data_IF_981180507449
#
_entry.id   IF_981180507449
#
_cell.length_a   1.000
_cell.length_b   1.000
_cell.length_c   1.000
_cell.angle_alpha   90.00
_cell.angle_beta   90.00
_cell.angle_gamma   90.00
#
_symmetry.space_group_name_H-M   'P 1'
#
loop_
_entity.id
_entity.type
_entity.pdbx_description
1 polymer ?
#
# COMPACT_ATOMS: atom_id res chain seq x y z
N UNK A 1 0.75 -25.14 -11.87
CA UNK A 1 1.43 -25.78 -11.07
C UNK A 1 0.07 -26.49 -9.87
N UNK A 2 -0.15 -27.79 -9.89
CA UNK A 2 -0.77 -28.52 -9.00
C UNK A 2 0.21 -29.10 -8.40
N UNK A 3 -0.29 -27.97 -7.10
CA UNK A 3 0.24 -28.18 -5.65
C UNK A 3 -0.71 -29.36 -5.09
N UNK A 4 -1.21 -30.17 -5.60
CA UNK A 4 -2.24 -31.15 -4.89
C UNK A 4 -1.89 -31.88 -3.05
N UNK A 5 -1.05 -31.25 -2.88
CA UNK A 5 -0.05 -32.59 -1.61
C UNK A 5 0.01 -31.69 -0.33
N UNK A 6 0.24 -31.86 0.92
CA UNK A 6 -0.01 -31.23 2.06
C UNK A 6 1.73 -30.24 1.83
N UNK A 7 1.28 -29.62 3.02
CA UNK A 7 2.67 -28.82 3.49
C UNK A 7 4.46 -29.73 4.38
N UNK A 8 4.76 -29.54 3.30
CA UNK A 8 6.35 -29.72 3.80
C UNK A 8 6.70 -29.78 4.59
N UNK A 9 6.56 -30.91 5.99
CA UNK A 9 6.91 -30.51 7.60
C UNK A 9 8.68 -29.90 7.84
N UNK A 10 9.42 -29.67 6.73
CA UNK A 10 10.67 -28.81 6.98
C UNK A 10 10.08 -27.32 6.58
N UNK A 11 9.21 -26.65 6.46
CA UNK A 11 8.50 -24.96 6.28
C UNK A 11 8.00 -24.71 7.78
N UNK A 12 7.72 -25.37 8.69
CA UNK A 12 7.25 -25.83 9.94
C UNK A 12 8.20 -25.12 11.00
N UNK A 13 8.04 -24.09 11.75
CA UNK A 13 8.98 -23.43 13.13
C UNK A 13 8.77 -23.82 14.17
N UNK A 14 7.25 -24.15 14.60
CA UNK A 14 6.73 -24.69 15.74
C UNK A 14 5.89 -26.25 15.87
N UNK A 15 5.84 -26.93 14.70
CA UNK A 15 5.45 -28.72 14.46
C UNK A 15 6.41 -29.10 14.62
N UNK A 16 6.52 -29.81 16.22
CA UNK A 16 6.76 -31.13 16.32
C UNK A 16 6.54 -32.32 16.83
N UNK A 17 5.13 -32.26 16.69
CA UNK A 17 4.05 -33.37 16.74
C UNK A 17 4.01 -33.71 15.10
N UNK A 18 3.09 -35.29 14.93
CA UNK A 18 2.82 -36.12 13.64
C UNK A 18 1.30 -35.80 13.51
N UNK A 19 0.62 -35.22 14.89
CA UNK A 19 -0.46 -35.37 14.74
C UNK A 19 -2.23 -34.83 13.63
N UNK A 20 -1.07 -33.42 12.82
CA UNK A 20 -1.61 -33.30 11.20
C UNK A 20 -0.97 -34.24 10.34
N UNK A 21 0.05 -35.03 10.21
CA UNK A 21 0.90 -35.64 9.09
C UNK A 21 -0.80 -36.42 8.43
N UNK A 22 -0.69 -35.86 6.96
CA UNK A 22 -1.72 -36.94 6.45
C UNK A 22 -1.15 -38.31 6.15
N UNK A 23 -1.68 -39.26 6.03
CA UNK A 23 -0.77 -40.63 5.82
C UNK A 23 -0.42 -40.72 4.44
N UNK A 24 -1.11 -39.80 3.53
CA UNK A 24 -0.71 -40.63 1.87
C UNK A 24 0.11 -40.30 1.54
N UNK A 25 0.32 -38.25 1.79
CA UNK A 25 1.30 -37.75 1.34
C UNK A 25 2.34 -37.58 2.00
N UNK A 26 2.08 -38.14 3.57
CA UNK A 26 3.37 -37.76 4.56
C UNK A 26 3.52 -36.72 4.71
N UNK A 27 2.92 -35.47 4.64
CA UNK A 27 3.17 -34.25 4.91
C UNK A 27 1.78 -33.57 5.81
N UNK A 28 2.10 -32.46 6.47
CA UNK A 28 1.48 -31.44 6.88
C UNK A 28 0.34 -31.27 6.00
N UNK A 29 -1.17 -32.04 6.90
CA UNK A 29 -2.33 -31.85 5.83
C UNK A 29 -2.42 -30.54 5.56
N UNK A 30 -3.12 -30.84 3.95
CA UNK A 30 -3.93 -29.10 3.42
C UNK A 30 -4.96 -29.63 3.35
N UNK A 31 -6.02 -28.27 4.00
CA UNK A 31 -6.97 -28.10 4.32
C UNK A 31 -7.62 -29.67 4.97
N UNK A 32 -7.29 -30.06 6.11
CA UNK A 32 -7.19 -31.26 6.97
C UNK A 32 -8.66 -31.69 7.57
N UNK A 33 -8.68 -33.22 6.94
CA UNK A 33 -9.85 -34.06 7.49
C UNK A 33 -9.32 -34.97 8.29
N UNK A 34 -10.04 -35.41 8.95
CA UNK A 34 -10.06 -36.10 10.32
C UNK A 34 -11.32 -37.45 10.13
N UNK A 35 -10.97 -38.50 10.38
CA UNK A 35 -12.01 -39.80 10.28
C UNK A 35 -12.65 -39.57 11.44
N UNK A 36 -14.07 -39.91 11.44
CA UNK A 36 -14.75 -40.13 12.73
C UNK A 36 -14.51 -41.31 13.92
N UNK A 37 -13.66 -42.26 12.58
CA UNK A 37 -13.82 -43.63 13.60
C UNK A 37 -12.41 -43.49 14.70
N UNK A 38 -11.16 -42.83 14.29
CA UNK A 38 -10.14 -43.22 14.98
C UNK A 38 -8.97 -41.43 15.04
N UNK A 39 -9.87 -40.55 14.40
CA UNK A 39 -9.17 -39.45 14.36
C UNK A 39 -8.38 -39.02 13.41
N UNK A 40 -7.59 -39.77 12.28
CA UNK A 40 -6.45 -40.01 11.70
C UNK A 40 -7.01 -38.59 10.43
N UNK A 41 -5.72 -37.96 10.51
CA UNK A 41 -5.84 -36.48 9.65
C UNK A 41 -5.70 -36.98 8.24
N UNK A 42 -6.22 -36.25 7.12
CA UNK A 42 -5.76 -36.49 5.59
C UNK A 42 -5.85 -35.45 5.20
N UNK A 43 -5.38 -35.05 3.94
CA UNK A 43 -5.70 -33.63 2.93
C UNK A 43 -7.09 -33.78 2.48
N UNK A 44 -7.66 -33.25 2.22
CA UNK A 44 -8.62 -33.21 1.25
C UNK A 44 -8.39 -33.22 0.10
N UNK A 45 -7.20 -33.42 -0.79
CA UNK A 45 -6.92 -33.60 -1.80
C UNK A 45 -7.07 -35.34 -1.96
N UNK A 46 -6.40 -35.69 -0.82
CA UNK A 46 -5.78 -37.31 -0.21
C UNK A 46 -7.04 -38.20 0.24
N UNK A 47 -8.04 -37.89 0.51
CA UNK A 47 -9.35 -38.29 1.30
C UNK A 47 -9.22 -40.05 -0.02
N UNK A 48 -8.92 -41.08 1.38
CA UNK A 48 -9.02 -42.30 0.77
C UNK A 48 -10.70 -42.81 0.62
N UNK A 49 -10.84 -43.91 -0.04
CA UNK A 49 -12.47 -44.74 0.62
C UNK A 49 -12.49 -45.04 1.57
N UNK A 50 -11.50 -45.78 1.66
CA UNK A 50 -11.34 -46.27 3.51
C UNK A 50 -10.54 -46.22 4.19
N UNK A 51 -10.55 -45.60 5.13
CA UNK A 51 -9.63 -44.93 5.94
C UNK A 51 -8.42 -45.94 6.83
N UNK A 52 -7.02 -45.43 6.00
CA UNK A 52 -6.01 -46.41 5.69
C UNK A 52 -5.52 -46.75 7.22
N UNK A 53 -5.92 -46.39 8.35
CA UNK A 53 -5.56 -46.61 9.80
C UNK A 53 -6.25 -47.47 10.76
N UNK A 54 -7.24 -47.46 10.17
CA UNK A 54 -8.56 -47.86 11.13
C UNK A 54 -9.70 -49.18 10.18
N UNK A 55 -9.35 -49.21 8.62
CA UNK A 55 -10.47 -49.74 7.80
C UNK A 55 -11.71 -49.54 7.51
N UNK A 56 -12.25 -47.97 8.16
CA UNK A 56 -13.65 -48.05 8.24
C UNK A 56 -13.68 -47.47 6.77
N UNK A 57 -15.19 -47.38 6.24
CA UNK A 57 -15.58 -46.76 5.22
C UNK A 57 -15.35 -45.27 5.88
N UNK A 58 -14.93 -44.63 4.70
CA UNK A 58 -14.33 -43.21 4.42
C UNK A 58 -15.72 -42.32 4.90
N UNK A 59 -15.72 -42.16 6.40
CA UNK A 59 -16.45 -41.13 7.04
C UNK A 59 -15.53 -40.16 7.82
N UNK A 60 -15.46 -38.73 6.90
CA UNK A 60 -14.37 -37.69 7.54
C UNK A 60 -14.62 -36.60 7.30
N UNK A 61 -14.68 -35.45 8.39
CA UNK A 61 -15.37 -34.54 9.03
C UNK A 61 -14.02 -33.68 8.87
N UNK A 62 -14.43 -32.17 9.05
CA UNK A 62 -13.76 -31.06 9.23
C UNK A 62 -13.26 -31.62 10.78
N UNK A 63 -12.01 -31.11 10.82
CA UNK A 63 -11.33 -31.14 12.45
C UNK A 63 -12.19 -30.56 13.39
N UNK A 64 -12.14 -30.86 14.78
CA UNK A 64 -13.18 -30.42 15.79
C UNK A 64 -12.50 -28.91 15.93
N UNK A 65 -13.32 -27.78 16.67
CA UNK A 65 -13.06 -26.29 16.66
C UNK A 65 -11.45 -26.27 17.58
N UNK A 66 -11.34 -27.27 18.47
CA UNK A 66 -10.09 -27.10 19.08
C UNK A 66 -9.29 -27.44 18.28
N UNK A 67 -8.41 -28.65 17.84
CA UNK A 67 -8.13 -28.93 16.87
C UNK A 67 -7.83 -27.70 15.56
N UNK A 68 -8.61 -27.51 15.06
CA UNK A 68 -8.70 -26.30 14.37
C UNK A 68 -7.82 -25.02 14.64
N UNK A 69 -7.87 -24.88 15.59
CA UNK A 69 -7.43 -23.75 16.51
C UNK A 69 -6.11 -24.10 16.44
N UNK A 70 -5.73 -25.40 17.34
CA UNK A 70 -3.94 -25.25 16.98
C UNK A 70 -3.48 -25.67 15.43
N UNK A 71 -3.99 -26.24 14.74
CA UNK A 71 -3.62 -26.26 13.32
C UNK A 71 -3.38 -25.07 12.70
N UNK A 72 -4.49 -23.79 12.65
CA UNK A 72 -4.41 -22.96 12.65
C UNK A 72 -3.24 -21.26 12.80
N UNK A 73 -3.01 -21.86 14.32
CA UNK A 73 -1.75 -21.09 14.92
C UNK A 73 -0.67 -21.72 14.46
N UNK A 74 -0.18 -22.85 13.65
CA UNK A 74 0.72 -23.22 13.20
C UNK A 74 1.50 -22.48 12.59
N UNK A 75 2.84 -21.84 12.48
CA UNK A 75 3.81 -21.36 11.83
C UNK A 75 4.46 -21.73 10.82
N UNK A 76 4.59 -21.44 9.43
CA UNK A 76 5.37 -21.98 8.70
C UNK A 76 6.05 -20.94 7.42
N UNK A 77 6.83 -20.93 6.74
CA UNK A 77 7.92 -19.98 6.41
C UNK A 77 7.14 -20.13 4.86
N UNK A 78 7.26 -19.38 4.21
CA UNK A 78 6.96 -18.99 2.93
C UNK A 78 7.47 -19.45 2.29
N UNK A 79 7.17 -20.03 1.03
CA UNK A 79 8.45 -21.11 0.16
C UNK A 79 8.78 -19.83 -1.52
N UNK A 80 8.44 -18.86 -1.17
CA UNK A 80 8.92 -17.64 -2.20
C UNK A 80 10.02 -16.43 -1.42
N UNK A 81 9.60 -16.19 -0.15
CA UNK A 81 10.62 -14.92 0.77
C UNK A 81 10.78 -15.36 1.85
N UNK A 82 10.52 -16.54 2.85
CA UNK A 82 11.28 -17.28 3.60
C UNK A 82 10.03 -16.65 5.12
N UNK A 83 9.21 -15.68 4.70
CA UNK A 83 8.57 -14.82 5.69
C UNK A 83 7.74 -16.39 6.48
N UNK A 84 7.65 -15.91 7.78
CA UNK A 84 7.04 -17.02 8.41
C UNK A 84 5.48 -16.38 8.38
N UNK A 85 5.04 -17.04 8.31
CA UNK A 85 3.35 -16.90 8.44
C UNK A 85 2.31 -18.04 8.83
N UNK A 86 0.88 -18.08 9.17
CA UNK A 86 0.51 -19.01 9.66
C UNK A 86 -0.23 -20.16 8.92
N UNK A 87 -0.62 -20.74 8.84
CA UNK A 87 -1.05 -21.95 8.14
C UNK A 87 -2.16 -20.95 7.33
N UNK A 88 -3.25 -20.73 8.46
CA UNK A 88 -4.82 -20.21 7.48
C UNK A 88 -4.24 -18.81 6.77
N UNK A 89 -3.06 -18.50 6.67
CA UNK A 89 -2.84 -17.33 5.72
C UNK A 89 -1.57 -17.56 4.98
N UNK A 90 -1.39 -19.12 4.77
CA UNK A 90 0.08 -19.10 4.30
C UNK A 90 -0.49 -18.77 2.13
N UNK A 91 -1.74 -19.27 2.01
CA UNK A 91 -1.97 -19.72 0.81
C UNK A 91 -2.27 -18.45 0.14
N UNK A 92 -2.77 -17.51 0.88
CA UNK A 92 -3.01 -16.22 0.86
C UNK A 92 -1.89 -15.19 0.20
N UNK A 93 -1.05 -15.22 1.38
CA UNK A 93 0.28 -14.73 1.53
C UNK A 93 1.29 -15.43 -0.01
N UNK A 94 1.05 -16.63 -0.02
CA UNK A 94 1.75 -17.29 -1.60
C UNK A 94 1.44 -16.73 -2.82
N UNK A 95 -0.10 -16.55 -2.81
CA UNK A 95 -0.44 -16.25 -3.72
C UNK A 95 -0.37 -14.77 -4.62
N UNK A 96 0.03 -14.00 -3.44
CA UNK A 96 0.53 -12.65 -3.39
C UNK A 96 2.16 -12.81 -3.46
N UNK A 97 2.75 -13.25 -2.64
CA UNK A 97 4.01 -13.33 -2.84
C UNK A 97 4.80 -13.86 -4.24
N UNK A 98 4.27 -15.00 -4.88
CA UNK A 98 4.50 -15.39 -6.16
C UNK A 98 4.56 -14.22 -7.23
N UNK A 99 3.63 -13.38 -6.80
CA UNK A 99 3.81 -12.28 -7.70
C UNK A 99 4.53 -10.85 -7.71
N UNK A 100 5.65 -11.16 -6.53
CA UNK A 100 6.88 -10.32 -6.18
C UNK A 100 7.85 -10.27 -7.48
N UNK A 101 8.17 -8.71 -7.44
CA UNK A 101 9.07 -8.53 -8.65
C UNK A 101 10.55 -9.57 -7.83
N UNK A 102 11.18 -9.88 -8.81
CA UNK A 102 12.94 -10.37 -8.31
C UNK A 102 13.73 -8.85 -7.83
N UNK A 103 13.35 -8.08 -8.18
CA UNK A 103 13.63 -7.13 -7.84
C UNK A 103 13.01 -6.49 -6.75
N UNK A 104 11.69 -7.13 -5.58
CA UNK A 104 10.97 -6.37 -5.02
C UNK A 104 11.12 -5.88 -3.80
N UNK A 105 12.74 -6.08 -3.08
CA UNK A 105 13.74 -5.84 -1.84
C UNK A 105 14.01 -4.08 -2.43
N UNK A 106 13.75 -3.70 -3.67
CA UNK A 106 14.39 -2.50 -4.52
C UNK A 106 13.50 -1.66 -4.64
N UNK A 107 12.30 -2.02 -5.22
CA UNK A 107 10.89 -1.42 -5.91
C UNK A 107 9.82 -1.73 -5.27
N UNK A 108 10.04 -2.58 -4.30
CA UNK A 108 8.15 -2.63 -3.43
C UNK A 108 7.27 -3.28 -4.29
N UNK A 109 7.31 -3.72 -5.61
CA UNK A 109 6.21 -3.77 -6.96
C UNK A 109 6.13 -5.03 -7.22
N UNK A 110 4.46 -5.38 -6.79
CA UNK A 110 4.13 -7.14 -7.57
C UNK A 110 3.71 -6.59 -9.15
N UNK A 111 4.10 -7.70 -9.77
CA UNK A 111 4.26 -7.99 -10.84
C UNK A 111 2.68 -8.37 -11.85
N UNK A 112 2.22 -7.39 -12.40
CA UNK A 112 1.27 -7.02 -12.75
C UNK A 112 0.49 -8.00 -14.06
N UNK A 113 1.94 -8.40 -14.90
CA UNK A 113 1.48 -9.72 -16.10
C UNK A 113 2.84 -10.87 -16.07
N UNK A 114 2.07 -11.98 -16.13
CA UNK A 114 3.15 -12.86 -16.10
C UNK A 114 3.82 -12.70 -17.18
N UNK A 115 5.53 -12.11 -17.20
CA UNK A 115 6.52 -12.18 -18.01
C UNK A 115 7.75 -13.46 -17.70
N UNK A 116 8.44 -13.83 -18.38
CA UNK A 116 9.16 -14.96 -17.45
C UNK A 116 10.22 -14.57 -16.87
N UNK A 117 10.72 -13.46 -16.99
CA UNK A 117 11.58 -12.95 -16.14
C UNK A 117 11.00 -12.26 -14.52
N UNK A 118 9.71 -12.53 -14.23
CA UNK A 118 9.47 -11.67 -12.96
C UNK A 118 9.82 -10.43 -13.06
N UNK A 119 9.49 -9.41 -13.43
CA UNK A 119 10.05 -8.18 -13.44
C UNK A 119 8.91 -7.13 -13.42
N UNK A 120 8.67 -6.18 -12.78
CA UNK A 120 7.33 -5.58 -12.44
C UNK A 120 7.48 -4.10 -13.83
N UNK A 121 8.77 -3.64 -14.05
CA UNK A 121 8.71 -3.22 -14.86
C UNK A 121 10.35 -2.85 -15.67
N UNK A 122 10.69 -1.62 -16.74
CA UNK A 122 11.81 -1.63 -17.46
C UNK A 122 13.04 -1.27 -16.47
N UNK A 123 12.90 -0.57 -15.53
CA UNK A 123 13.91 -0.09 -14.67
C UNK A 123 14.68 -1.50 -13.66
N UNK A 124 13.41 -2.35 -13.41
CA UNK A 124 13.72 -3.18 -12.95
C UNK A 124 14.86 -4.31 -13.81
N UNK A 125 14.45 -4.08 -14.59
CA UNK A 125 14.61 -5.08 -15.67
C UNK A 125 16.23 -4.93 -16.27
N UNK A 126 16.36 -3.35 -16.24
CA UNK A 126 17.38 -2.81 -16.40
C UNK A 126 18.56 -3.18 -15.25
N UNK A 127 17.78 -2.91 -13.79
CA UNK A 127 18.88 -3.58 -12.36
C UNK A 127 19.11 -4.99 -12.57
N UNK A 128 18.18 -5.85 -13.12
CA UNK A 128 18.18 -7.07 -13.12
C UNK A 128 19.71 -7.45 -14.32
N UNK A 129 19.89 -6.72 -15.23
CA UNK A 129 20.93 -6.91 -16.42
C UNK A 129 22.28 -6.32 -15.50
N UNK A 130 22.28 -5.38 -14.92
CA UNK A 130 23.25 -4.58 -14.27
C UNK A 130 23.93 -5.64 -13.42
N UNK A 131 23.23 -6.15 -12.64
CA UNK A 131 23.67 -7.42 -11.13
C UNK A 131 23.96 -8.86 -12.37
N UNK A 132 23.92 -9.20 -13.70
CA UNK A 132 24.56 -9.79 -14.21
C UNK A 132 25.81 -9.50 -14.80
N UNK A 133 25.92 -8.21 -14.89
CA UNK A 133 27.06 -8.07 -15.98
C UNK A 133 28.31 -8.12 -15.39
N UNK A 134 29.31 -8.63 -15.60
CA UNK A 134 30.48 -9.01 -15.42
C UNK A 134 31.89 -7.89 -15.54
N UNK A 135 31.27 -6.62 -16.62
CA UNK A 135 32.19 -5.84 -17.02
C UNK A 135 31.40 -4.29 -17.03
N UNK A 136 32.44 -2.94 -16.57
CA UNK A 136 31.53 -1.61 -16.65
C UNK A 136 30.93 -1.98 -18.21
N UNK A 137 31.51 -2.35 -19.22
CA UNK A 137 31.07 -2.06 -21.11
C UNK A 137 29.72 -2.67 -21.10
N UNK A 138 29.36 -3.46 -20.38
CA UNK A 138 27.95 -4.57 -20.56
C UNK A 138 26.89 -3.57 -19.48
N UNK A 139 27.46 -2.91 -19.02
CA UNK A 139 26.94 -2.04 -17.98
C UNK A 139 26.18 -0.45 -18.77
N UNK A 140 26.97 -0.08 -19.46
CA UNK A 140 26.80 0.94 -20.35
C UNK A 140 26.39 0.62 -21.69
N UNK A 141 26.45 -1.02 -22.31
CA UNK A 141 25.53 -1.49 -23.25
C UNK A 141 23.88 -1.38 -22.74
N UNK A 142 23.81 -2.04 -21.59
CA UNK A 142 22.39 -2.12 -21.05
C UNK A 142 21.59 -0.92 -21.15
N UNK A 143 22.69 0.62 -20.44
CA UNK A 143 22.29 1.58 -20.07
C UNK A 143 21.78 2.51 -21.38
N UNK A 144 22.59 1.96 -22.31
CA UNK A 144 22.06 2.79 -23.81
C UNK A 144 21.24 1.93 -24.49
N UNK A 145 20.83 0.83 -24.68
CA UNK A 145 19.64 -0.06 -25.14
C UNK A 145 18.28 0.25 -24.46
N UNK A 146 18.20 0.45 -23.40
CA UNK A 146 17.03 1.35 -22.67
C UNK A 146 17.02 2.57 -22.30
N UNK A 147 17.62 3.48 -22.96
CA UNK A 147 17.56 4.36 -23.26
C UNK A 147 17.33 4.95 -25.08
N UNK A 148 17.77 3.98 -25.45
CA UNK A 148 17.19 3.91 -27.28
C UNK A 148 15.79 3.49 -27.21
N UNK A 149 15.20 2.68 -26.45
CA UNK A 149 13.73 1.83 -26.41
C UNK A 149 12.91 2.66 -25.53
N UNK A 150 13.59 3.68 -25.19
CA UNK A 150 12.42 4.99 -24.27
C UNK A 150 12.58 5.79 -25.53
N UNK A 151 13.13 6.13 -26.30
CA UNK A 151 13.04 7.21 -27.17
C UNK A 151 12.46 7.21 -28.09
N UNK A 152 11.83 5.46 -28.56
CA UNK A 152 11.20 5.39 -29.79
C UNK A 152 9.57 5.31 -29.51
N UNK A 153 9.52 5.19 -27.96
CA UNK A 153 8.25 5.19 -27.30
C UNK A 153 7.47 6.64 -27.17
N UNK A 154 8.43 7.22 -27.49
CA UNK A 154 8.33 9.21 -27.51
C UNK A 154 8.15 9.67 -29.26
N UNK A 155 8.45 9.03 -30.10
CA UNK A 155 8.82 9.60 -31.52
C UNK A 155 7.37 8.73 -32.20
N UNK A 156 6.70 7.85 -32.02
CA UNK A 156 5.80 7.08 -32.62
C UNK A 156 4.32 7.76 -32.10
N UNK A 157 4.62 9.27 -32.15
CA UNK A 157 2.80 9.45 -32.02
C UNK A 157 1.78 9.88 -33.19
N UNK A 158 1.18 8.96 -33.55
CA UNK A 158 0.26 9.43 -34.66
C UNK A 158 -0.71 10.74 -34.35
N UNK A 159 -0.55 11.63 -34.77
CA UNK A 159 -1.90 12.49 -34.98
C UNK A 159 -3.00 12.07 -35.19
N UNK A 160 -4.11 11.75 -34.13
CA UNK A 160 -5.25 11.81 -34.55
C UNK A 160 -5.64 11.57 -33.14
N UNK A 161 -6.90 11.87 -32.83
CA UNK A 161 -7.64 11.87 -31.70
C UNK A 161 -8.68 10.55 -31.76
N UNK A 162 -8.91 9.56 -30.47
CA UNK A 162 -9.69 9.64 -29.58
C UNK A 162 -9.65 8.22 -29.30
N UNK A 163 -9.97 8.14 -27.46
CA UNK A 163 -10.25 7.58 -26.32
C UNK A 163 -8.92 7.32 -25.71
N UNK A 164 -9.00 8.19 -24.17
CA UNK A 164 -8.79 8.03 -23.44
C UNK A 164 -7.71 7.30 -22.68
N UNK A 165 -6.60 6.99 -23.21
CA UNK A 165 -5.59 6.41 -21.50
C UNK A 165 -5.33 7.79 -21.24
N UNK A 166 -5.80 8.26 -19.88
CA UNK A 166 -5.30 8.76 -18.86
C UNK A 166 -3.93 8.31 -18.66
N UNK A 167 -2.93 8.87 -19.16
CA UNK A 167 -1.38 8.49 -18.28
C UNK A 167 -1.29 9.42 -17.07
N UNK A 168 -1.94 9.10 -16.46
CA UNK A 168 -1.58 9.61 -14.81
C UNK A 168 -0.16 9.27 -14.53
N UNK A 169 0.34 10.74 -14.73
CA UNK A 169 1.70 10.94 -14.36
C UNK A 169 2.14 10.49 -12.96
N UNK A 170 2.93 9.60 -12.42
CA UNK A 170 2.85 9.33 -10.99
C UNK A 170 4.13 10.47 -10.78
N UNK A 171 3.36 10.99 -9.56
CA UNK A 171 4.08 12.10 -9.43
C UNK A 171 4.51 11.43 -7.62
N UNK A 172 5.74 11.25 -7.69
CA UNK A 172 6.31 10.94 -6.49
C UNK A 172 7.10 11.86 -5.86
N UNK A 173 5.33 12.30 -4.73
CA UNK A 173 5.68 13.37 -3.74
C UNK A 173 6.18 12.62 -2.83
N UNK A 174 7.03 14.11 -2.33
CA UNK A 174 8.32 14.24 -0.96
C UNK A 174 7.75 15.46 -0.21
N UNK A 175 7.86 15.89 1.15
CA UNK A 175 7.96 17.04 1.51
C UNK A 175 9.05 17.90 1.06
N UNK A 176 8.48 19.46 0.79
CA UNK A 176 9.34 20.37 0.00
C UNK A 176 10.33 20.56 1.65
N UNK A 177 11.51 20.49 1.70
CA UNK A 177 12.26 20.85 2.83
C UNK A 177 12.49 22.42 2.22
N UNK A 178 12.32 23.54 1.74
CA UNK A 178 11.92 24.58 1.63
C UNK A 178 11.10 25.56 2.04
N UNK A 179 9.83 24.61 2.04
CA UNK A 179 8.48 25.15 2.26
C UNK A 179 7.88 24.10 3.39
N UNK A 180 8.03 24.07 4.63
CA UNK A 180 7.85 23.89 5.83
C UNK A 180 7.96 24.91 7.18
N UNK A 181 7.07 24.80 8.05
CA UNK A 181 7.93 25.40 9.85
C UNK A 181 9.02 24.83 9.81
N UNK A 182 9.71 25.74 10.15
CA UNK A 182 11.54 25.75 10.80
C UNK A 182 11.33 25.08 11.85
N UNK A 183 10.67 24.20 13.14
CA UNK A 183 10.33 23.85 13.69
C UNK A 183 10.08 22.21 13.72
N UNK A 184 9.38 21.79 11.93
CA UNK A 184 9.46 20.78 11.71
C UNK A 184 10.63 19.65 11.00
N UNK A 185 10.65 18.82 12.00
CA UNK A 185 12.53 17.89 11.13
C UNK A 185 11.84 17.14 10.11
N UNK A 186 12.26 16.86 9.24
CA UNK A 186 12.17 15.59 8.34
C UNK A 186 12.92 14.27 8.59
N UNK A 187 12.35 13.01 8.10
CA UNK A 187 13.07 11.99 7.84
C UNK A 187 12.40 11.07 6.75
N UNK A 188 13.48 10.00 6.60
CA UNK A 188 13.01 8.88 5.62
C UNK A 188 12.89 9.49 3.99
N UNK A 189 13.67 10.49 4.04
CA UNK A 189 14.41 10.97 2.62
C UNK A 189 13.09 11.69 2.54
N UNK A 190 13.09 13.16 3.17
CA UNK A 190 11.52 13.61 3.44
C UNK A 190 10.01 13.25 3.12
N UNK A 191 9.93 12.13 3.34
CA UNK A 191 8.74 11.25 3.35
C UNK A 191 8.32 11.71 4.48
N UNK A 192 8.96 11.56 5.42
CA UNK A 192 8.21 12.05 7.23
C UNK A 192 8.26 13.18 7.58
N UNK A 193 6.88 14.03 8.14
CA UNK A 193 7.44 15.31 8.42
C UNK A 193 7.17 14.77 9.86
N UNK A 194 7.85 15.98 11.14
CA UNK A 194 7.58 15.72 12.57
C UNK A 194 7.71 17.01 13.37
N UNK A 195 6.71 17.86 14.36
CA UNK A 195 6.94 18.81 14.97
C UNK A 195 6.76 18.45 16.16
N UNK A 196 7.68 18.99 17.02
CA UNK A 196 8.40 18.53 18.45
C UNK A 196 7.36 19.91 19.83
N UNK A 197 6.79 21.18 18.86
CA UNK A 197 7.00 22.31 19.76
C UNK A 197 5.68 22.23 20.13
N UNK A 198 5.31 22.87 21.61
CA UNK A 198 3.85 22.53 22.39
C UNK A 198 3.53 24.01 22.31
N UNK A 199 3.40 25.19 21.33
CA UNK A 199 3.19 26.19 21.55
C UNK A 199 1.19 26.65 20.95
N UNK A 200 0.06 25.83 20.94
CA UNK A 200 -0.98 25.74 20.69
C UNK A 200 -1.24 26.45 19.37
N UNK A 201 -0.29 26.32 18.22
CA UNK A 201 -0.68 26.37 16.83
C UNK A 201 -0.13 25.22 16.07
N UNK A 202 -0.71 25.80 14.63
CA UNK A 202 -0.36 24.90 13.61
C UNK A 202 0.59 24.95 12.99
N UNK A 203 1.73 24.49 12.51
CA UNK A 203 2.89 24.23 11.90
C UNK A 203 2.29 23.75 10.39
N UNK A 204 2.79 24.37 9.10
CA UNK A 204 2.22 23.37 8.15
C UNK A 204 3.88 23.01 7.14
N UNK A 205 3.26 21.67 6.61
CA UNK A 205 4.31 21.55 5.64
C UNK A 205 3.15 21.62 4.21
N UNK A 206 4.53 21.23 2.70
CA UNK A 206 3.55 21.33 1.38
C UNK A 206 4.59 20.77 1.29
N UNK A 207 4.08 19.45 -0.15
CA UNK A 207 4.70 18.70 -0.84
C UNK A 207 5.42 19.39 -2.12
N UNK A 208 6.65 18.65 -2.26
CA UNK A 208 7.73 19.01 -3.24
C UNK A 208 7.20 19.96 -4.29
N UNK A 209 5.79 18.96 -5.63
CA UNK A 209 5.14 18.54 -6.48
C UNK A 209 3.97 19.23 -6.47
N UNK A 210 3.62 20.08 -6.85
CA UNK A 210 1.69 20.47 -7.19
C UNK A 210 1.30 19.12 -8.76
N UNK A 211 0.19 19.13 -8.55
CA UNK A 211 -0.83 18.72 -9.76
C UNK A 211 -1.25 19.68 -10.56
N UNK A 212 -0.87 19.84 -12.01
CA UNK A 212 -1.33 20.94 -12.71
C UNK A 212 -3.16 20.31 -13.29
N UNK A 213 -3.32 19.56 -13.54
CA UNK A 213 -4.34 18.61 -14.09
C UNK A 213 -5.15 17.56 -13.76
N UNK A 214 -6.23 16.68 -13.82
CA UNK A 214 -6.47 15.47 -14.02
C UNK A 214 -6.87 14.99 -12.45
N UNK A 215 -6.79 13.69 -12.25
CA UNK A 215 -6.97 12.65 -11.02
C UNK A 215 -5.95 12.51 -9.88
N UNK A 216 -5.45 13.05 -8.83
CA UNK A 216 -4.21 12.58 -8.24
C UNK A 216 -4.93 11.79 -6.86
N UNK A 217 -4.20 10.71 -6.56
CA UNK A 217 -4.35 10.20 -5.08
C UNK A 217 -2.94 10.18 -4.16
N UNK A 218 -2.83 10.10 -3.30
CA UNK A 218 -2.36 9.49 -2.16
C UNK A 218 -2.52 9.78 -0.93
N UNK A 219 -1.77 9.56 0.35
CA UNK A 219 -1.91 8.69 1.55
C UNK A 219 -1.29 9.81 2.56
N UNK A 220 -1.60 9.73 3.94
CA UNK A 220 -1.21 10.48 4.45
C UNK A 220 -1.11 9.31 6.04
N UNK A 221 -0.04 9.02 6.66
CA UNK A 221 0.00 8.14 7.15
C UNK A 221 0.37 8.76 8.80
N UNK A 222 -0.62 8.73 9.75
CA UNK A 222 0.00 9.42 11.10
C UNK A 222 1.12 8.92 11.95
N UNK A 223 1.70 9.98 12.41
CA UNK A 223 2.92 8.86 12.86
C UNK A 223 2.63 8.98 14.70
N UNK A 224 2.94 7.82 15.02
CA UNK A 224 2.52 6.45 16.54
C UNK A 224 3.01 7.44 17.38
N UNK A 225 3.73 8.34 17.85
CA UNK A 225 3.74 9.31 18.70
C UNK A 225 3.02 10.89 18.62
N UNK A 226 1.97 10.75 17.52
CA UNK A 226 1.16 12.04 17.64
C UNK A 226 0.09 11.68 19.00
N UNK A 227 0.59 13.34 19.52
CA UNK A 227 -0.51 13.63 20.81
C UNK A 227 -1.71 14.21 20.67
N UNK A 228 -1.41 14.96 19.07
CA UNK A 228 -2.34 15.92 18.55
C UNK A 228 -3.03 15.66 17.13
N UNK A 229 -4.13 16.37 16.84
CA UNK A 229 -4.49 16.66 15.84
C UNK A 229 -4.07 17.30 14.37
N UNK A 230 -4.22 16.80 13.23
CA UNK A 230 -3.71 17.06 12.37
C UNK A 230 -4.88 18.32 11.17
N UNK A 231 -4.21 18.93 10.27
CA UNK A 231 -4.80 19.77 9.14
C UNK A 231 -5.03 18.72 7.65
N UNK A 232 -5.18 18.05 7.04
CA UNK A 232 -5.06 17.31 6.12
C UNK A 232 -5.69 18.05 4.61
N UNK A 233 -5.37 18.38 4.09
CA UNK A 233 -5.81 18.58 2.12
C UNK A 233 -4.63 18.92 1.46
N UNK A 234 -4.83 20.15 0.83
CA UNK A 234 -4.28 21.02 -0.45
C UNK A 234 -4.17 22.32 -0.05
N UNK A 235 -2.68 23.16 -0.88
CA UNK A 235 -2.91 24.13 -1.05
C UNK A 235 -2.71 24.83 -2.56
N UNK A 236 -2.86 26.27 -2.72
CA UNK A 236 -2.59 26.52 -4.09
C UNK A 236 -1.54 27.50 -4.11
N UNK A 237 -1.02 28.11 -3.10
CA UNK A 237 -0.02 28.61 -2.80
C UNK A 237 1.07 28.13 -1.55
N UNK A 238 2.71 28.38 -1.88
CA UNK A 238 4.05 27.63 -1.34
C UNK A 238 4.27 29.10 -0.36
N UNK A 239 3.65 30.68 -1.03
CA UNK A 239 3.98 31.57 -0.32
C UNK A 239 3.03 32.10 0.91
N UNK A 240 3.22 31.76 2.07
CA UNK A 240 2.47 32.23 3.48
C UNK A 240 3.15 31.85 4.17
N UNK A 241 2.76 32.51 5.44
CA UNK A 241 3.72 32.54 6.46
C UNK A 241 3.38 30.70 7.46
N UNK A 242 3.92 30.00 6.70
CA UNK A 242 4.26 28.30 7.24
C UNK A 242 4.49 28.12 8.74
N UNK A 243 4.88 29.16 9.79
CA UNK A 243 5.32 29.10 11.22
C UNK A 243 3.80 29.67 11.62
N UNK A 244 2.90 30.52 11.78
CA UNK A 244 2.01 31.33 12.42
C UNK A 244 0.92 30.13 11.96
N UNK A 245 0.31 30.21 10.83
CA UNK A 245 -0.68 29.61 10.35
C UNK A 245 -0.41 28.55 9.46
N UNK A 246 -2.20 28.11 9.66
CA UNK A 246 -2.17 26.49 8.27
C UNK A 246 -2.63 26.91 7.08
N UNK A 247 -2.62 26.42 6.25
CA UNK A 247 -2.47 26.55 5.12
C UNK A 247 -4.07 26.73 4.48
N UNK A 248 -5.05 26.01 5.35
CA UNK A 248 -6.37 26.12 4.78
C UNK A 248 -7.17 27.23 5.41
N UNK A 249 -5.97 28.23 6.37
CA UNK A 249 -6.70 29.18 7.17
C UNK A 249 -6.85 30.38 6.34
N UNK A 250 -6.43 30.42 4.75
CA UNK A 250 -6.22 31.33 3.54
C UNK A 250 -7.57 30.59 2.53
N UNK A 251 -7.54 31.31 1.47
CA UNK A 251 -8.90 31.21 0.33
C UNK A 251 -7.99 30.48 -0.32
N UNK A 252 -7.01 29.93 -0.78
CA UNK A 252 -6.50 29.24 -1.10
C UNK A 252 -5.68 27.90 -0.75
N UNK A 253 -6.49 27.43 0.48
CA UNK A 253 -6.25 26.45 1.37
C UNK A 253 -7.36 25.38 1.71
N UNK A 254 -7.67 23.93 1.50
CA UNK A 254 -8.43 23.35 1.29
C UNK A 254 -8.18 22.13 2.43
N UNK A 255 -8.56 22.30 3.68
CA UNK A 255 -8.53 20.58 4.73
C UNK A 255 -9.71 19.87 5.42
N UNK A 256 -9.33 18.67 5.61
CA UNK A 256 -10.15 18.07 6.59
C UNK A 256 -9.09 18.26 7.83
N UNK A 257 -10.09 18.35 9.14
CA UNK A 257 -9.29 18.87 10.55
C UNK A 257 -9.27 17.62 11.32
N UNK A 258 -8.80 16.56 11.38
CA UNK A 258 -8.90 14.97 12.02
C UNK A 258 -10.02 15.38 13.17
N UNK A 259 -10.43 16.18 14.19
CA UNK A 259 -11.51 16.53 14.74
C UNK A 259 -13.00 16.18 14.01
N UNK A 260 -13.08 16.19 12.67
CA UNK A 260 -13.93 16.20 12.39
C UNK A 260 -14.77 17.13 11.29
N UNK A 261 -13.87 18.11 11.24
CA UNK A 261 -14.28 19.05 10.68
C UNK A 261 -13.55 19.64 9.46
N UNK A 262 -14.36 20.44 8.68
CA UNK A 262 -13.44 20.92 6.90
C UNK A 262 -13.44 22.33 7.18
N UNK A 263 -12.25 22.47 7.17
CA UNK A 263 -11.53 24.00 7.13
C UNK A 263 -11.21 24.18 5.62
N UNK A 264 -12.02 25.61 5.45
CA UNK A 264 -11.20 26.48 3.82
C UNK A 264 -11.57 27.95 4.25
N UNK A 265 -10.52 29.15 4.23
CA UNK A 265 -10.57 30.22 4.50
C UNK A 265 -11.18 31.04 5.72
N UNK A 266 -10.71 30.11 6.56
CA UNK A 266 -11.53 30.20 7.74
C UNK A 266 -10.61 29.45 9.05
N UNK A 267 -9.83 29.75 10.20
CA UNK A 267 -8.96 28.98 10.89
C UNK A 267 -9.44 28.45 11.85
N UNK A 268 -10.34 28.79 12.64
CA UNK A 268 -11.78 27.64 13.75
C UNK A 268 -12.85 27.35 13.40
N UNK A 269 -13.86 27.69 12.29
CA UNK A 269 -14.94 27.09 11.85
C UNK A 269 -15.18 26.32 10.96
N UNK A 270 -15.95 25.23 10.55
CA UNK A 270 -16.01 24.40 9.99
C UNK A 270 -17.21 23.54 9.67
N UNK A 271 -17.99 23.47 8.86
CA UNK A 271 -18.59 22.32 8.53
C UNK A 271 -18.38 20.99 9.34
N UNK A 272 -19.15 20.04 9.98
CA UNK A 272 -18.67 18.76 10.20
C UNK A 272 -18.74 18.07 8.96
N UNK A 273 -17.95 16.51 8.93
CA UNK A 273 -17.48 16.19 7.63
C UNK A 273 -17.86 14.65 8.24
N UNK A 274 -17.09 14.15 9.53
CA UNK A 274 -16.98 12.93 9.52
C UNK A 274 -16.82 13.00 11.43
N UNK A 275 -16.79 11.74 11.74
CA UNK A 275 -16.56 11.90 13.30
C UNK A 275 -14.75 12.30 13.69
N UNK A 276 -14.07 12.35 14.95
CA UNK A 276 -12.87 12.27 15.31
C UNK A 276 -12.06 11.45 14.94
N UNK A 277 -11.12 11.29 14.41
CA UNK A 277 -10.26 10.54 13.49
C UNK A 277 -9.07 10.64 13.79
N UNK A 278 -8.00 9.92 15.23
CA UNK A 278 -6.79 10.64 15.46
C UNK A 278 -5.67 9.75 14.99
N UNK A 279 -5.69 8.21 14.81
CA UNK A 279 -4.52 7.66 14.18
C UNK A 279 -4.79 6.56 12.50
N UNK A 280 -4.33 6.71 12.17
CA UNK A 280 -4.34 6.01 10.82
C UNK A 280 -4.02 6.19 9.60
N UNK A 281 -4.12 6.15 8.25
CA UNK A 281 -4.24 6.27 7.26
C UNK A 281 -5.37 7.50 6.18
N UNK A 282 -5.10 8.35 6.33
CA UNK A 282 -6.07 9.13 5.38
C UNK A 282 -5.67 8.97 3.75
N UNK A 283 -6.59 8.47 2.97
CA UNK A 283 -6.30 8.79 1.77
C UNK A 283 -6.82 10.09 1.25
N UNK A 284 -6.28 10.81 0.15
CA UNK A 284 -6.35 11.84 -0.12
C UNK A 284 -6.49 11.96 -2.10
N UNK A 285 -7.99 12.39 -2.47
CA UNK A 285 -8.32 11.99 -3.82
C UNK A 285 -8.56 13.73 -4.05
N UNK A 286 -7.65 14.08 -5.36
CA UNK A 286 -8.05 15.25 -5.47
C UNK A 286 -8.41 14.89 -7.36
N UNK A 287 -9.83 15.30 -7.67
CA UNK A 287 -10.43 15.40 -9.51
C UNK A 287 -10.82 16.27 -9.97
N UNK A 288 -9.58 17.40 -10.06
CA UNK A 288 -9.48 18.50 -10.43
C UNK A 288 -10.38 18.41 -11.88
N UNK A 289 -10.82 17.89 -12.90
CA UNK A 289 -11.43 17.82 -13.42
C UNK A 289 -12.79 18.10 -13.11
N UNK A 290 -12.98 17.58 -11.93
CA UNK A 290 -14.54 18.19 -11.52
C UNK A 290 -14.52 19.29 -10.30
N UNK A 291 -13.43 19.34 -9.71
CA UNK A 291 -13.17 20.49 -8.54
C UNK A 291 -13.29 19.81 -7.86
N UNK A 292 -13.04 18.52 -7.54
CA UNK A 292 -13.49 18.20 -5.70
C UNK A 292 -12.39 17.55 -4.98
N UNK A 293 -12.50 17.28 -3.84
CA UNK A 293 -11.56 16.78 -2.78
C UNK A 293 -12.08 15.74 -2.15
N UNK A 294 -11.84 14.93 -2.10
CA UNK A 294 -12.30 13.42 -1.46
C UNK A 294 -11.35 12.89 -0.43
N UNK A 295 -11.57 12.27 0.55
CA UNK A 295 -11.21 11.57 1.60
C UNK A 295 -11.24 10.72 2.04
N UNK A 296 -10.69 9.32 2.21
CA UNK A 296 -11.12 8.40 3.09
C UNK A 296 -9.56 7.79 4.23
N UNK A 297 -10.36 6.81 4.93
CA UNK A 297 -9.80 6.60 6.13
C UNK A 297 -9.36 5.16 6.66
N UNK A 298 -8.10 4.33 6.40
CA UNK A 298 -8.06 2.90 6.83
C UNK A 298 -8.80 2.19 5.69
N UNK A 299 -9.12 2.68 4.26
CA UNK A 299 -10.03 2.38 3.72
C UNK A 299 -11.03 2.28 3.25
N UNK A 300 -12.01 3.08 4.10
CA UNK A 300 -12.81 3.49 3.83
C UNK A 300 -13.54 4.86 3.43
N UNK A 301 -14.34 5.10 2.10
CA UNK A 301 -14.81 6.33 2.03
C UNK A 301 -15.67 7.38 2.96
N UNK A 302 -14.70 8.69 3.45
CA UNK A 302 -15.57 9.45 4.20
C UNK A 302 -16.58 10.26 3.26
N UNK A 303 -16.41 10.44 2.10
CA UNK A 303 -17.04 11.64 1.12
C UNK A 303 -16.39 12.53 0.31
N UNK A 304 -17.45 13.11 -0.53
CA UNK A 304 -16.99 14.43 -1.14
C UNK A 304 -16.59 16.03 -0.13
N UNK A 305 -15.45 15.83 0.66
CA UNK A 305 -15.22 17.48 0.95
C UNK A 305 -15.33 18.54 0.48
N UNK A 306 -15.04 19.41 -0.47
CA UNK A 306 -14.65 20.22 -1.17
C UNK A 306 -15.49 19.45 -2.79
N UNK A 307 -16.55 20.80 -3.30
CA UNK A 307 -16.41 20.94 -4.38
C UNK A 307 -15.80 22.69 -4.97
N UNK A 308 -15.57 23.15 -5.46
CA UNK A 308 -14.94 24.48 -5.89
C UNK A 308 -14.11 24.06 -6.81
N UNK A 309 -14.80 25.60 -7.90
CA UNK A 309 -13.83 25.77 -9.24
C UNK A 309 -12.60 26.44 -9.65
N UNK A 310 -12.01 26.29 -8.03
CA UNK A 310 -10.70 26.93 -7.47
C UNK A 310 -9.85 25.58 -7.73
N UNK A 311 -10.53 24.37 -7.60
CA UNK A 311 -9.59 23.41 -7.25
C UNK A 311 -9.87 22.45 -9.15
N UNK A 312 -10.40 22.93 -9.98
CA UNK A 312 -10.07 22.65 -11.21
C UNK A 312 -8.72 23.54 -11.86
N UNK A 313 -7.80 23.95 -11.58
CA UNK A 313 -6.50 24.35 -12.14
C UNK A 313 -5.31 24.31 -11.33
N UNK A 314 -4.24 23.77 -11.54
CA UNK A 314 -2.92 23.95 -10.96
C UNK A 314 -2.00 25.31 -10.90
N UNK A 315 -0.88 24.76 -10.46
CA UNK A 315 -0.65 23.98 -9.05
C UNK A 315 -1.69 23.82 -8.35
N UNK A 316 -1.74 22.73 -7.42
CA UNK A 316 -2.32 22.24 -6.74
C UNK A 316 -1.32 21.12 -5.64
N UNK A 317 -1.27 21.63 -4.55
CA UNK A 317 -0.22 21.06 -3.66
C UNK A 317 -0.82 20.31 -2.52
N UNK A 318 -0.33 18.91 -1.84
CA UNK A 318 -0.86 18.16 -1.10
C UNK A 318 0.12 19.40 0.23
N UNK A 319 -1.36 19.39 1.10
CA UNK A 319 -0.73 19.82 2.45
C UNK A 319 -0.45 19.10 3.86
N UNK A 320 -0.29 19.59 5.15
CA UNK A 320 -0.59 18.99 5.75
C UNK A 320 -0.09 20.37 7.05
N UNK A 321 -0.73 20.44 7.85
CA UNK A 321 -0.58 21.14 9.17
C UNK A 321 -0.38 20.10 10.53
N UNK A 322 0.27 20.64 11.20
CA UNK A 322 0.95 19.69 12.34
C UNK A 322 0.53 20.37 13.32
N UNK A 323 -0.68 20.02 14.64
CA UNK A 323 -1.01 20.76 15.79
C UNK A 323 0.07 19.82 16.59
N UNK A 324 1.06 20.97 17.94
CA UNK A 324 1.74 20.39 18.90
C UNK A 324 2.81 19.36 18.46
N UNK A 325 2.77 18.28 19.23
CA UNK A 325 3.18 16.97 19.03
C UNK A 325 2.56 16.54 17.83
N UNK A 326 3.16 16.49 16.91
CA UNK A 326 2.62 15.15 15.60
C UNK A 326 3.31 15.33 14.18
N UNK A 327 3.41 14.32 13.93
CA UNK A 327 3.96 13.99 12.52
C UNK A 327 2.90 13.56 11.61
N UNK A 328 3.38 13.55 10.21
CA UNK A 328 2.47 11.84 9.38
C UNK A 328 3.60 11.92 8.46
N UNK A 329 3.40 10.89 7.87
CA UNK A 329 4.10 10.18 6.29
C UNK A 329 3.33 10.18 5.41
N UNK A 330 3.77 10.93 3.81
CA UNK A 330 3.10 11.04 2.84
C UNK A 330 3.86 9.84 2.09
N UNK A 331 2.62 9.13 1.55
CA UNK A 331 2.65 7.90 0.57
C UNK A 331 2.09 8.46 -0.93
N UNK A 332 2.77 8.66 -1.78
CA UNK A 332 2.26 8.88 -3.46
C UNK A 332 2.23 7.78 -4.47
N UNK A 333 2.05 8.13 -5.67
CA UNK A 333 1.99 7.01 -6.74
C UNK A 333 1.22 5.98 -6.75
N UNK A 334 0.24 5.64 -6.24
CA UNK A 334 -0.46 4.30 -5.90
C UNK A 334 -1.58 4.77 -6.82
N UNK A 335 -2.05 4.38 -7.63
CA UNK A 335 -3.63 4.18 -8.10
C UNK A 335 -4.96 4.81 -7.46
N UNK A 336 -5.55 5.95 -8.43
CA UNK A 336 -6.71 5.78 -7.09
C UNK A 336 -7.74 4.90 -6.70
N UNK A 337 -7.98 4.89 -5.57
CA UNK A 337 -8.85 3.00 -4.83
C UNK A 337 -10.18 3.32 -5.68
N UNK A 338 -10.65 2.28 -5.94
CA UNK A 338 -12.05 2.23 -6.55
C UNK A 338 -13.25 2.77 -5.76
N UNK A 339 -13.11 2.95 -4.55
CA UNK A 339 -13.86 3.35 -3.37
C UNK A 339 -14.48 4.98 -3.52
N UNK A 340 -13.31 5.95 -4.58
CA UNK A 340 -13.96 6.85 -4.77
C UNK A 340 -14.44 7.19 -5.88
N UNK A 341 -15.88 7.88 -5.88
CA UNK A 341 -16.43 8.02 -7.13
C UNK A 341 -15.65 9.18 -7.96
N UNK A 342 -15.26 8.93 -9.19
CA UNK A 342 -14.59 9.44 -9.95
C UNK A 342 -15.03 10.38 -11.43
#
# INVERSE_FOLDING_TARGET
MDQMEGFYRSRFINYNSDCFDCLVCQHVARDPMECNSCGQVYCASCLPKICINCSTPGSFDKLTRVQKKIYDDLVLKCQFCELLVTVNLIEKHEKECNKQCVNFQFCGNFITKENNEKLCDTLCQLLSLVKKSVSKQEIYDHLKSVSQQNIVISSKIPRSFDSSNISTLTISNRWDSQKKANCIKFSDGDQKAFNEEQNNNFRTVVAKHGYESGIAYWEIETDDRNESELKIGVTKSKDFDLNKTCFCDYDFGWAFFTQGSLRHNHPNSGPVFAKRLKYGVFGVCLNMNQGQLMFSYNGEFLGQAFKDEKLKSGPIYPAVGLFNTAGCKITSGKPVPSLFPI
#
